data_IF_158211595682
#
_entry.id   IF_158211595682
#
_cell.length_a   1.000
_cell.length_b   1.000
_cell.length_c   1.000
_cell.angle_alpha   90.00
_cell.angle_beta   90.00
_cell.angle_gamma   90.00
#
_symmetry.space_group_name_H-M   'P 1'
#
loop_
_entity.id
_entity.type
_entity.pdbx_description
1 polymer ?
#
# COMPACT_ATOMS: atom_id res chain seq x y z
N UNK A 1 -0.14 -19.45 16.64
CA UNK A 1 -0.12 -18.46 15.26
C UNK A 1 -1.34 -18.06 14.65
N UNK A 2 -1.42 -16.54 14.89
CA UNK A 2 -2.83 -16.23 14.43
C UNK A 2 -2.91 -16.44 13.37
N UNK A 3 -4.47 -17.40 13.57
CA UNK A 3 -5.48 -17.27 12.14
C UNK A 3 -6.07 -16.22 11.92
N UNK A 4 -5.49 -15.57 10.83
CA UNK A 4 -6.30 -14.41 9.91
C UNK A 4 -7.81 -14.87 9.21
N UNK A 5 -9.08 -14.15 9.59
CA UNK A 5 -10.11 -14.78 9.11
C UNK A 5 -10.35 -13.98 8.02
N UNK A 6 -9.99 -12.46 8.06
CA UNK A 6 -10.43 -11.94 6.64
C UNK A 6 -8.61 -10.81 6.60
N UNK A 7 -8.50 -10.63 5.22
CA UNK A 7 -7.09 -9.97 5.29
C UNK A 7 -7.32 -8.35 6.32
N UNK A 8 -8.46 -8.15 6.85
CA UNK A 8 -8.90 -6.78 8.06
C UNK A 8 -7.82 -7.00 9.40
N UNK A 9 -8.15 -8.49 9.63
CA UNK A 9 -7.23 -8.88 10.92
C UNK A 9 -5.31 -8.47 10.15
N UNK A 10 -5.38 -8.44 9.46
CA UNK A 10 -3.40 -8.21 9.37
C UNK A 10 -3.27 -6.83 9.36
N UNK A 11 -2.51 -6.85 10.14
CA UNK A 11 -1.76 -5.74 11.17
C UNK A 11 -1.02 -4.60 9.62
N UNK A 12 -0.55 -5.63 8.68
CA UNK A 12 0.08 -4.89 7.79
C UNK A 12 -0.82 -4.57 6.45
N UNK A 13 -1.99 -5.27 6.35
CA UNK A 13 -2.80 -4.30 6.11
C UNK A 13 -3.48 -2.66 6.34
N UNK A 14 -3.97 -2.88 7.58
CA UNK A 14 -4.21 -1.96 8.61
C UNK A 14 -3.72 -0.71 8.54
N UNK A 15 -2.31 -0.94 8.72
CA UNK A 15 -0.99 0.03 8.50
C UNK A 15 -0.68 0.93 7.29
N UNK A 16 -0.78 -0.07 6.21
CA UNK A 16 -1.14 0.24 4.62
C UNK A 16 -2.13 1.21 4.01
N UNK A 17 -3.67 0.58 4.73
CA UNK A 17 -4.64 1.90 4.70
C UNK A 17 -4.79 3.07 5.10
N UNK A 18 -4.39 3.33 6.61
CA UNK A 18 -3.79 4.38 7.08
C UNK A 18 -2.76 4.66 6.50
N UNK A 19 -1.61 4.12 6.43
CA UNK A 19 -0.88 4.89 4.60
C UNK A 19 -1.11 5.39 3.84
N UNK A 20 -2.05 4.77 3.13
CA UNK A 20 -2.56 5.42 1.67
C UNK A 20 -3.46 6.55 2.34
N UNK A 21 -4.60 6.62 3.19
CA UNK A 21 -5.27 7.67 3.67
C UNK A 21 -4.37 8.82 4.02
N UNK A 22 -3.22 8.54 4.66
CA UNK A 22 -2.18 9.89 4.76
C UNK A 22 -1.26 10.67 3.73
N UNK A 23 -1.25 9.67 3.01
CA UNK A 23 -0.44 9.87 1.42
C UNK A 23 -1.58 11.24 0.75
N UNK A 24 -3.18 10.16 0.81
CA UNK A 24 -4.16 11.01 -0.09
C UNK A 24 -4.36 12.98 0.65
N UNK A 25 -4.58 12.54 2.30
CA UNK A 25 -4.20 13.84 2.75
C UNK A 25 -2.94 14.63 2.49
N UNK A 26 -2.28 14.41 2.58
CA UNK A 26 -0.72 14.93 2.02
C UNK A 26 -0.65 16.13 0.87
N UNK A 27 -1.00 15.04 -0.02
CA UNK A 27 -0.84 15.36 -1.73
C UNK A 27 -2.17 15.53 -2.37
N UNK A 28 -2.86 15.88 -1.19
CA UNK A 28 -4.55 16.68 -1.71
C UNK A 28 -4.65 18.09 -1.60
N UNK A 29 -2.98 18.80 -1.03
CA UNK A 29 -3.33 20.17 -0.48
C UNK A 29 -2.13 20.60 -1.16
N UNK A 30 -1.99 21.62 -1.26
CA UNK A 30 -1.47 23.19 -1.18
C UNK A 30 0.33 22.62 -2.63
N UNK A 31 1.20 22.88 -2.86
CA UNK A 31 1.90 22.70 -4.14
C UNK A 31 2.04 21.49 -4.30
N UNK A 32 1.63 20.28 -3.98
CA UNK A 32 1.82 18.74 -3.96
C UNK A 32 0.40 18.64 -5.28
N UNK A 33 -0.84 19.53 -4.47
CA UNK A 33 -1.89 18.63 -4.76
C UNK A 33 -1.64 19.44 -6.66
N UNK A 34 -0.90 20.11 -6.87
CA UNK A 34 -0.44 20.74 -8.34
C UNK A 34 0.38 19.77 -8.96
N UNK A 35 1.56 18.88 -8.66
CA UNK A 35 2.36 18.02 -9.03
C UNK A 35 1.42 16.91 -9.42
N UNK A 36 0.49 16.34 -10.84
CA UNK A 36 -0.02 15.39 -11.10
C UNK A 36 0.78 14.48 -11.19
N UNK A 37 1.89 14.67 -11.39
CA UNK A 37 2.80 13.41 -11.53
C UNK A 37 3.18 12.39 -10.66
N UNK A 38 3.92 13.02 -9.48
CA UNK A 38 4.45 12.72 -8.20
C UNK A 38 3.10 12.13 -7.70
N UNK A 39 2.04 13.30 -7.64
CA UNK A 39 0.56 13.29 -6.50
C UNK A 39 0.53 11.87 -6.87
N UNK A 40 0.01 11.60 -8.26
CA UNK A 40 -0.80 10.21 -8.59
C UNK A 40 0.53 9.20 -8.84
N UNK A 41 1.37 9.26 -8.88
CA UNK A 41 2.50 8.00 -8.60
C UNK A 41 2.27 7.32 -7.41
N UNK A 42 2.68 8.33 -6.09
CA UNK A 42 2.78 8.45 -4.76
C UNK A 42 1.23 7.70 -3.96
N UNK A 43 -0.38 8.07 -4.72
CA UNK A 43 -1.18 7.27 -4.78
C UNK A 43 -1.36 6.09 -5.06
N UNK A 44 -0.92 5.88 -6.10
CA UNK A 44 -0.88 4.43 -6.94
C UNK A 44 -0.31 3.52 -5.87
N UNK A 45 1.06 3.87 -5.54
CA UNK A 45 2.03 3.12 -4.92
C UNK A 45 1.75 2.68 -3.41
N UNK A 46 0.87 3.59 -2.66
CA UNK A 46 0.58 4.05 -1.53
C UNK A 46 -0.54 2.99 -1.46
N UNK A 47 -1.82 2.77 -2.41
CA UNK A 47 -2.98 1.93 -2.55
C UNK A 47 -2.59 0.64 -2.44
N UNK A 48 -1.93 0.29 -3.58
CA UNK A 48 -0.88 -1.02 -3.92
C UNK A 48 -0.58 -1.62 -2.98
N UNK A 49 0.18 -1.51 -1.41
CA UNK A 49 0.04 -1.48 -0.95
C UNK A 49 -0.90 -2.87 -0.09
N UNK A 50 -2.10 -1.88 0.46
CA UNK A 50 -3.05 -2.84 0.88
C UNK A 50 -3.76 -3.54 -0.21
N UNK A 51 -3.93 -2.99 -1.61
CA UNK A 51 -4.68 -4.01 -2.19
C UNK A 51 -3.93 -5.61 -2.85
N UNK A 52 -2.65 -5.49 -2.65
CA UNK A 52 -2.11 -6.90 -2.54
C UNK A 52 -1.98 -7.29 -1.90
N UNK A 53 -1.75 -6.88 -0.42
CA UNK A 53 -1.93 -7.98 0.54
C UNK A 53 -3.34 -7.94 0.74
N UNK A 54 -4.75 -8.10 0.43
CA UNK A 54 -6.06 -8.29 0.51
C UNK A 54 -5.96 -9.21 -0.71
N UNK A 55 -5.40 -9.01 -1.42
CA UNK A 55 -5.62 -10.01 -3.09
C UNK A 55 -4.07 -11.34 -2.74
N UNK A 56 -3.25 -10.79 -1.89
CA UNK A 56 -2.59 -11.94 -1.56
C UNK A 56 -3.41 -12.84 -0.75
N UNK A 57 -4.07 -12.53 -0.15
CA UNK A 57 -4.87 -13.19 1.63
C UNK A 57 -6.13 -14.24 0.47
N UNK A 58 -6.60 -13.58 -0.42
CA UNK A 58 -7.69 -14.14 -0.95
C UNK A 58 -7.69 -15.47 -2.02
N UNK A 59 -6.21 -15.28 -2.11
CA UNK A 59 -6.20 -16.52 -3.35
C UNK A 59 -5.43 -18.17 -2.29
N UNK A 60 -5.82 -17.78 -1.14
CA UNK A 60 -5.91 -19.42 -0.21
C UNK A 60 -4.62 -20.40 -0.14
N UNK A 61 -3.71 -19.86 -0.62
CA UNK A 61 -2.49 -20.68 -0.83
C UNK A 61 -1.35 -19.95 -0.40
N UNK A 62 -0.68 -20.50 0.45
CA UNK A 62 0.37 -19.94 1.43
C UNK A 62 2.02 -18.75 0.62
N UNK A 63 2.20 -19.80 -0.53
CA UNK A 63 3.11 -19.68 -1.61
C UNK A 63 2.55 -18.28 -2.30
N UNK A 64 1.21 -18.40 -2.83
CA UNK A 64 0.80 -16.79 -3.31
C UNK A 64 0.81 -15.84 -2.45
N UNK A 65 0.23 -16.02 -1.33
CA UNK A 65 0.60 -14.86 -0.46
C UNK A 65 1.47 -14.28 -0.18
N UNK A 66 2.73 -15.10 0.26
CA UNK A 66 4.00 -14.65 0.23
C UNK A 66 4.54 -13.90 -1.05
N UNK A 67 4.45 -14.14 -1.93
CA UNK A 67 4.40 -13.63 -3.44
C UNK A 67 4.00 -12.09 -3.49
N UNK A 68 2.58 -12.02 -2.88
CA UNK A 68 1.93 -10.92 -2.85
C UNK A 68 2.16 -10.25 -1.97
N UNK A 69 2.52 -10.15 -0.38
CA UNK A 69 3.41 -9.61 0.19
C UNK A 69 5.45 -9.13 0.01
N UNK A 70 5.88 -10.25 -1.00
CA UNK A 70 6.46 -9.17 -1.74
C UNK A 70 6.70 -7.86 -2.56
N UNK A 71 5.32 -7.89 -3.24
CA UNK A 71 4.80 -7.23 -4.21
C UNK A 71 4.35 -5.85 -3.68
N UNK A 72 3.58 -6.08 -2.44
CA UNK A 72 3.11 -4.79 -1.13
C UNK A 72 4.31 -4.12 -0.93
N UNK A 73 5.50 -5.06 -0.19
CA UNK A 73 6.96 -4.74 -0.05
C UNK A 73 7.09 -3.41 -0.89
N UNK A 74 7.62 -4.03 -2.23
CA UNK A 74 8.32 -3.52 -3.37
C UNK A 74 7.68 -1.86 -3.76
N UNK A 75 6.23 -1.77 -3.56
CA UNK A 75 5.16 -0.90 -3.48
C UNK A 75 5.58 0.19 -2.39
N UNK A 76 5.56 -0.75 -1.29
CA UNK A 76 6.40 0.58 -0.18
C UNK A 76 7.68 1.15 0.01
N UNK A 77 8.72 0.45 -1.17
CA UNK A 77 9.57 0.98 -1.58
C UNK A 77 9.40 2.30 -2.62
N UNK A 78 8.00 1.90 -3.55
CA UNK A 78 7.27 2.61 -4.42
C UNK A 78 6.77 4.16 -3.59
N UNK A 79 6.23 3.82 -2.57
CA UNK A 79 5.68 4.90 -1.82
C UNK A 79 7.04 5.79 -1.35
N UNK A 80 8.21 5.45 -1.15
CA UNK A 80 9.52 5.90 -0.50
C UNK A 80 10.28 6.59 -1.01
N UNK A 81 10.49 6.38 -2.78
CA UNK A 81 11.63 6.51 -3.51
C UNK A 81 11.19 8.39 -3.79
N UNK A 82 10.16 8.35 -4.13
CA UNK A 82 9.79 10.22 -4.48
C UNK A 82 9.27 10.71 -3.84
N UNK A 83 10.06 10.64 -2.34
CA UNK A 83 10.23 11.83 -1.07
C UNK A 83 11.07 12.21 -1.19
N UNK A 84 12.53 11.75 -2.34
CA UNK A 84 13.62 12.53 -2.05
C UNK A 84 13.87 13.40 -3.33
N UNK A 85 12.20 13.55 -3.85
CA UNK A 85 12.92 14.51 -5.17
C UNK A 85 11.64 15.64 -4.44
#
# INVERSE_FOLDING_TARGET
MATFHRFEDIESWQKARRLARRIYELTGNGDFARDFGLRDQIRRAAVSIMSNIAEGFERGSRREFARFLDIAKASAGEVRSPLYV
#
